data_IF_170156938469
#
_entry.id   IF_170156938469
#
_cell.length_a   1.000
_cell.length_b   1.000
_cell.length_c   1.000
_cell.angle_alpha   90.00
_cell.angle_beta   90.00
_cell.angle_gamma   90.00
#
_symmetry.space_group_name_H-M   'P 1'
#
loop_
_entity.id
_entity.type
_entity.pdbx_description
1 polymer ?
#
# COMPACT_ATOMS: atom_id res chain seq x y z
N UNK A 1 -37.42 31.46 -21.63
CA UNK A 1 -36.47 31.16 -21.48
C UNK A 1 -36.25 30.81 -20.07
N UNK A 2 -35.76 29.85 -20.07
CA UNK A 2 -35.48 28.53 -18.81
C UNK A 2 -33.85 29.21 -18.22
N UNK A 3 -34.20 29.49 -16.72
CA UNK A 3 -32.51 30.17 -16.34
C UNK A 3 -32.13 29.13 -15.82
N UNK A 4 -31.26 28.43 -16.39
CA UNK A 4 -29.81 27.06 -16.03
C UNK A 4 -29.14 27.91 -15.19
N UNK A 5 -29.88 27.66 -13.62
CA UNK A 5 -29.02 27.64 -12.22
C UNK A 5 -27.96 26.81 -12.30
N UNK A 6 -26.72 27.53 -12.94
CA UNK A 6 -25.54 26.16 -12.71
C UNK A 6 -25.21 26.35 -10.92
N UNK A 7 -26.07 24.92 -10.47
CA UNK A 7 -25.82 24.90 -8.92
C UNK A 7 -24.22 24.24 -9.02
N UNK A 8 -23.61 25.89 -8.13
CA UNK A 8 -22.51 26.02 -7.73
C UNK A 8 -21.81 24.87 -6.67
N UNK A 9 -20.37 23.77 -7.53
CA UNK A 9 -20.63 23.08 -6.62
C UNK A 9 -19.88 23.05 -5.28
N UNK A 10 -20.28 22.90 -4.46
CA UNK A 10 -19.85 22.95 -3.01
C UNK A 10 -18.44 22.92 -3.10
N UNK A 11 -18.09 24.03 -2.43
CA UNK A 11 -16.58 24.75 -1.80
C UNK A 11 -15.84 23.44 -0.84
N UNK A 12 -14.83 23.00 -1.06
CA UNK A 12 -14.02 21.86 -0.14
C UNK A 12 -12.88 22.62 0.66
N UNK A 13 -13.58 23.05 1.73
CA UNK A 13 -12.37 23.84 2.90
C UNK A 13 -10.99 23.24 3.27
N UNK A 14 -11.12 21.66 2.94
CA UNK A 14 -10.18 20.87 3.40
C UNK A 14 -8.75 21.08 2.13
N UNK A 15 -9.39 21.10 0.72
CA UNK A 15 -8.39 21.48 -0.15
C UNK A 15 -7.73 22.91 -0.04
N UNK A 16 -8.60 23.87 -0.16
CA UNK A 16 -8.26 25.49 0.26
C UNK A 16 -7.04 25.28 1.53
N UNK A 17 -7.36 24.48 2.52
CA UNK A 17 -6.16 24.08 3.72
C UNK A 17 -5.12 23.94 3.39
N UNK A 18 -5.00 22.39 2.51
CA UNK A 18 -4.17 21.95 2.33
C UNK A 18 -3.12 23.10 0.82
N UNK A 19 -3.79 23.87 0.29
CA UNK A 19 -3.13 24.62 -0.52
C UNK A 19 -2.44 25.95 -0.17
N UNK A 20 -3.31 26.45 1.05
CA UNK A 20 -2.82 27.21 1.90
C UNK A 20 -1.28 27.06 2.25
N UNK A 21 -1.33 25.48 2.69
CA UNK A 21 -0.22 25.12 3.40
C UNK A 21 0.95 24.63 2.75
N UNK A 22 0.95 25.03 1.47
CA UNK A 22 1.92 24.86 0.55
C UNK A 22 2.27 23.28 -0.37
N UNK A 23 0.84 22.70 0.13
CA UNK A 23 0.48 21.12 -0.96
C UNK A 23 0.25 21.03 -2.04
N UNK A 24 1.00 20.56 -2.85
CA UNK A 24 0.60 20.48 -4.28
C UNK A 24 -0.31 19.57 -4.59
N UNK A 25 -1.58 19.64 -4.24
CA UNK A 25 -2.75 18.57 -4.12
C UNK A 25 -2.85 17.70 -5.32
N UNK A 26 -2.29 18.29 -7.30
CA UNK A 26 -2.13 17.61 -8.22
C UNK A 26 -1.05 16.56 -7.96
N UNK A 27 -0.36 16.56 -7.46
CA UNK A 27 0.95 16.01 -7.11
C UNK A 27 0.84 14.72 -6.49
N UNK A 28 0.03 15.53 -5.25
CA UNK A 28 -0.44 14.51 -4.55
C UNK A 28 -1.13 13.18 -4.50
N UNK A 29 -2.24 13.50 -5.40
CA UNK A 29 -3.01 12.71 -5.94
C UNK A 29 -2.66 11.20 -7.22
N UNK A 30 -1.43 11.92 -7.59
CA UNK A 30 -0.40 11.58 -8.22
C UNK A 30 0.35 10.02 -7.64
N UNK A 31 1.02 10.85 -6.69
CA UNK A 31 1.50 9.70 -5.66
C UNK A 31 0.52 8.88 -5.12
N UNK A 32 -0.65 9.35 -4.55
CA UNK A 32 -1.25 8.19 -4.24
C UNK A 32 -1.51 7.47 -5.57
N UNK A 33 -2.31 7.62 -6.03
CA UNK A 33 -2.89 6.94 -7.29
C UNK A 33 -1.59 5.87 -7.65
N UNK A 34 -0.12 6.61 -7.59
CA UNK A 34 0.71 5.38 -7.85
C UNK A 34 1.15 4.34 -6.52
N UNK A 35 1.25 5.03 -5.12
CA UNK A 35 1.19 3.69 -4.22
C UNK A 35 -0.19 2.75 -4.44
N UNK A 36 -1.61 3.29 -4.46
CA UNK A 36 -2.62 2.56 -3.85
C UNK A 36 -2.18 1.39 -5.43
N UNK A 37 -1.84 1.83 -6.53
CA UNK A 37 -1.14 1.31 -7.84
C UNK A 37 -0.81 -0.19 -7.12
N UNK A 38 0.30 0.06 -6.82
CA UNK A 38 1.71 -0.67 -5.96
C UNK A 38 1.02 -1.85 -5.15
N UNK A 39 0.10 -1.62 -4.53
CA UNK A 39 -0.98 -2.09 -3.05
C UNK A 39 -1.36 -3.02 -4.28
N UNK A 40 -2.38 -2.50 -4.82
CA UNK A 40 -3.50 -3.42 -5.26
C UNK A 40 -2.42 -4.96 -6.63
N UNK A 41 -1.28 -4.23 -6.91
CA UNK A 41 -1.10 -5.50 -8.13
C UNK A 41 0.02 -6.37 -7.56
N UNK A 42 0.35 -5.75 -6.03
CA UNK A 42 1.39 -6.58 -4.61
C UNK A 42 0.39 -7.75 -4.21
N UNK A 43 -0.83 -6.92 -3.57
CA UNK A 43 -1.71 -7.74 -3.69
C UNK A 43 -2.02 -9.24 -4.18
N UNK A 44 -2.20 -9.27 -5.44
CA UNK A 44 -2.56 -9.67 -6.72
C UNK A 44 -1.33 -11.23 -6.79
N UNK A 45 0.23 -10.05 -7.21
CA UNK A 45 1.10 -11.34 -6.87
C UNK A 45 1.83 -11.67 -5.86
N UNK A 46 1.73 -11.60 -4.59
CA UNK A 46 1.63 -12.25 -3.46
C UNK A 46 0.82 -13.31 -3.14
N UNK A 47 -0.38 -13.08 -4.12
CA UNK A 47 -1.22 -14.26 -4.04
C UNK A 47 -0.52 -15.31 -5.13
N UNK A 48 -0.21 -15.28 -5.77
CA UNK A 48 0.84 -16.15 -6.92
C UNK A 48 1.47 -16.06 -6.26
N UNK A 49 2.76 -15.82 -5.55
CA UNK A 49 4.09 -15.82 -4.90
C UNK A 49 4.01 -16.54 -4.08
N UNK A 50 2.80 -16.82 -2.69
CA UNK A 50 2.27 -17.76 -1.60
C UNK A 50 2.07 -19.20 -2.20
N UNK A 51 1.63 -19.16 -3.21
CA UNK A 51 1.00 -20.66 -3.97
C UNK A 51 2.62 -21.38 -4.03
N UNK A 52 3.75 -20.95 -4.51
CA UNK A 52 4.75 -21.23 -5.06
C UNK A 52 5.72 -21.47 -3.96
N UNK A 53 5.15 -21.02 -2.36
CA UNK A 53 6.03 -21.09 -0.86
C UNK A 53 5.24 -22.71 -0.90
N UNK A 54 6.20 -23.66 -1.08
CA UNK A 54 5.83 -25.38 -1.13
C UNK A 54 6.99 -25.97 -0.45
N UNK A 55 6.75 -26.96 0.74
CA UNK A 55 7.91 -27.60 1.08
C UNK A 55 7.85 -27.27 2.55
N UNK A 56 8.34 -27.86 3.39
CA UNK A 56 8.37 -27.61 5.12
C UNK A 56 9.00 -26.21 5.25
N UNK A 57 10.45 -25.69 4.03
CA UNK A 57 10.64 -24.60 4.53
C UNK A 57 9.86 -23.55 3.97
N UNK A 58 8.97 -23.85 3.18
CA UNK A 58 7.91 -22.99 2.36
C UNK A 58 6.77 -22.28 3.26
N UNK A 59 6.46 -23.19 4.42
CA UNK A 59 5.21 -22.91 5.13
C UNK A 59 5.39 -22.03 6.41
N UNK A 60 6.48 -21.98 6.52
CA UNK A 60 6.57 -20.93 7.26
C UNK A 60 6.49 -19.34 6.41
N UNK A 61 7.21 -19.22 5.26
CA UNK A 61 7.53 -18.15 4.46
C UNK A 61 5.74 -17.98 4.02
N UNK A 62 4.63 -19.41 3.72
CA UNK A 62 3.74 -18.93 3.22
C UNK A 62 2.85 -17.81 4.17
N UNK A 63 2.93 -18.29 5.59
CA UNK A 63 2.20 -17.59 6.10
C UNK A 63 2.32 -16.17 6.07
N UNK A 64 3.60 -15.25 6.29
CA UNK A 64 4.40 -14.23 6.30
C UNK A 64 3.65 -13.80 5.03
N UNK A 65 3.87 -14.35 3.63
CA UNK A 65 3.67 -13.46 2.48
C UNK A 65 2.03 -13.58 2.17
N UNK A 66 1.04 -14.51 3.39
CA UNK A 66 -0.16 -13.82 3.26
C UNK A 66 -0.54 -12.68 4.53
N UNK A 67 0.71 -12.83 5.59
CA UNK A 67 -0.05 -11.10 6.09
C UNK A 67 0.23 -10.68 5.62
N UNK A 68 1.65 -10.06 4.94
CA UNK A 68 2.13 -8.85 4.26
C UNK A 68 0.61 -9.06 2.57
N UNK A 69 0.25 -9.51 2.22
CA UNK A 69 -0.64 -9.40 1.11
C UNK A 69 -2.08 -8.94 1.51
N UNK A 70 -2.71 -9.18 2.75
CA UNK A 70 -3.72 -9.02 3.46
C UNK A 70 -3.57 -7.55 3.86
N UNK A 71 -2.52 -7.47 4.44
CA UNK A 71 -1.80 -6.14 4.57
C UNK A 71 -2.03 -4.54 3.89
N UNK A 72 -1.31 -5.43 2.35
CA UNK A 72 -1.03 -4.69 1.25
C UNK A 72 -2.66 -3.99 0.75
N UNK A 73 -3.64 -5.19 0.55
CA UNK A 73 -5.06 -4.98 0.26
C UNK A 73 -5.86 -4.03 1.45
N UNK A 74 -5.76 -4.23 2.63
CA UNK A 74 -6.45 -3.03 3.71
C UNK A 74 -5.19 -1.59 3.20
N UNK A 75 -4.04 -1.55 2.87
CA UNK A 75 -3.33 -0.19 2.61
C UNK A 75 -3.96 0.78 1.15
N UNK A 76 -4.36 0.02 0.66
CA UNK A 76 -4.81 0.05 -0.92
C UNK A 76 -6.55 0.49 -0.55
N UNK A 77 -7.67 -0.05 0.07
CA UNK A 77 -8.52 -0.32 1.05
C UNK A 77 -8.49 1.32 1.70
N UNK A 78 -7.47 1.72 2.72
CA UNK A 78 -7.29 2.34 3.12
C UNK A 78 -7.63 4.53 2.82
N UNK A 79 -6.31 4.08 1.93
CA UNK A 79 -6.13 5.37 1.07
C UNK A 79 -6.70 5.55 0.18
N UNK A 80 -7.41 4.98 -0.49
CA UNK A 80 -8.44 5.15 -1.41
C UNK A 80 -9.62 6.17 -1.61
N UNK A 81 -10.14 5.96 -0.34
CA UNK A 81 -11.21 7.33 0.28
C UNK A 81 -10.34 8.68 -0.07
N UNK A 82 -9.08 8.63 0.99
CA UNK A 82 -8.48 9.59 0.85
C UNK A 82 -8.13 10.23 -0.45
N UNK A 83 -7.60 9.67 -1.84
CA UNK A 83 -7.66 9.87 -2.96
C UNK A 83 -9.09 11.11 -3.47
N UNK A 84 -10.13 9.98 -3.14
CA UNK A 84 -11.22 10.59 -3.11
C UNK A 84 -11.86 12.10 -2.85
N UNK A 85 -11.81 12.11 -1.32
CA UNK A 85 -11.86 13.13 -0.58
C UNK A 85 -10.66 14.33 -1.44
N UNK A 86 -9.68 14.08 -2.05
CA UNK A 86 -8.58 15.26 -2.74
C UNK A 86 -8.96 15.44 -4.05
N UNK A 87 -10.40 14.57 -4.13
CA UNK A 87 -11.15 15.19 -5.47
C UNK A 87 -10.34 14.23 -6.46
N UNK A 88 -9.89 13.37 -6.30
CA UNK A 88 -9.07 12.64 -7.47
C UNK A 88 -10.15 11.31 -7.66
N UNK A 89 -9.51 9.96 -8.59
CA UNK A 89 -10.37 9.30 -8.95
C UNK A 89 -9.50 7.86 -8.96
N UNK A 90 -10.07 6.72 -8.86
CA UNK A 90 -9.27 5.67 -9.58
C UNK A 90 -9.68 5.47 -11.24
N UNK A 91 -8.60 5.06 -11.51
CA UNK A 91 -8.51 4.67 -13.19
C UNK A 91 -9.80 3.79 -13.08
N UNK A 92 -10.54 3.95 -14.82
CA UNK A 92 -11.76 2.98 -14.49
C UNK A 92 -11.36 1.93 -15.46
N UNK A 93 -10.31 1.77 -16.32
CA UNK A 93 -9.84 0.59 -16.92
C UNK A 93 -8.68 -0.05 -15.83
N UNK A 94 -8.92 -1.20 -15.31
CA UNK A 94 -7.68 -1.63 -14.16
C UNK A 94 -6.57 -1.98 -15.09
N UNK A 95 -6.26 -2.50 -16.42
CA UNK A 95 -5.12 -2.36 -17.06
C UNK A 95 -4.31 -1.14 -16.86
N UNK A 96 -4.79 0.05 -17.12
CA UNK A 96 -4.44 2.02 -17.12
C UNK A 96 -4.09 2.12 -15.56
N UNK A 97 -4.94 1.38 -14.62
CA UNK A 97 -4.24 1.21 -13.65
C UNK A 97 -3.48 0.35 -12.64
N UNK A 98 -3.00 -0.69 -13.47
CA UNK A 98 -1.69 -1.51 -13.27
C UNK A 98 -0.78 -0.93 -13.62
N UNK A 99 -0.90 -0.37 -14.99
CA UNK A 99 0.19 0.26 -15.54
C UNK A 99 0.77 1.61 -15.00
N UNK A 100 -0.17 2.51 -13.84
CA UNK A 100 0.18 3.46 -13.20
C UNK A 100 0.87 3.20 -11.79
N UNK A 101 0.93 1.70 -11.38
CA UNK A 101 1.61 1.21 -10.60
C UNK A 101 2.69 1.94 -9.89
N UNK A 102 3.57 2.49 -8.73
CA UNK A 102 4.68 3.01 -8.72
C UNK A 102 6.14 2.02 -8.52
N UNK A 103 5.59 0.91 -8.17
CA UNK A 103 6.57 -0.34 -8.00
C UNK A 103 6.71 -1.16 -9.28
N UNK A 104 7.64 -1.91 -10.00
CA UNK A 104 7.59 -2.57 -10.91
C UNK A 104 6.74 -4.31 -10.35
N UNK A 105 6.10 -4.50 -11.06
CA UNK A 105 5.73 -6.00 -10.91
C UNK A 105 6.19 -7.06 -10.02
N UNK A 106 5.88 -7.93 -9.28
CA UNK A 106 6.48 -8.77 -8.24
C UNK A 106 6.18 -10.51 -9.28
N UNK A 107 6.61 -9.98 -10.17
CA UNK A 107 5.96 -11.52 -11.07
C UNK A 107 6.94 -12.27 -9.99
N UNK A 108 5.89 -13.65 -10.35
CA UNK A 108 7.14 -14.91 -9.85
C UNK A 108 8.34 -15.31 -10.64
N UNK A 109 9.30 -15.54 -10.13
CA UNK A 109 10.65 -15.76 -10.55
C UNK A 109 11.09 -16.89 -11.44
N UNK A 110 11.49 -17.02 -12.49
CA UNK A 110 11.75 -18.06 -13.63
C UNK A 110 11.83 -19.45 -12.49
N UNK A 111 12.95 -18.86 -11.34
CA UNK A 111 13.46 -20.24 -10.10
C UNK A 111 12.28 -19.84 -9.11
N UNK A 112 11.55 -20.05 -9.22
CA UNK A 112 10.51 -20.44 -8.16
C UNK A 112 10.22 -21.65 -7.61
N UNK A 113 11.02 -22.53 -8.04
CA UNK A 113 11.44 -23.92 -6.77
C UNK A 113 12.00 -23.50 -5.83
N UNK A 114 12.92 -22.25 -5.77
CA UNK A 114 14.20 -21.48 -4.91
C UNK A 114 13.23 -20.78 -4.40
N UNK A 115 13.07 -20.78 -2.97
CA UNK A 115 12.30 -19.58 -1.78
C UNK A 115 13.46 -18.52 -1.82
N UNK A 116 14.79 -18.33 -1.64
CA UNK A 116 15.46 -17.44 -1.96
C UNK A 116 15.14 -16.35 -2.94
N UNK A 117 14.83 -16.95 -4.31
CA UNK A 117 14.17 -16.30 -5.69
C UNK A 117 12.88 -15.50 -5.06
N UNK A 118 12.04 -16.18 -4.81
CA UNK A 118 10.46 -15.95 -4.40
C UNK A 118 10.70 -14.92 -3.35
N UNK A 119 11.67 -14.67 -2.21
CA UNK A 119 12.04 -13.74 -0.67
C UNK A 119 12.80 -12.63 -1.41
N UNK A 120 13.38 -13.01 -2.64
CA UNK A 120 14.12 -11.09 -2.79
C UNK A 120 13.16 -10.35 -3.81
N UNK A 121 12.50 -11.16 -4.69
CA UNK A 121 11.09 -10.32 -5.27
C UNK A 121 9.79 -9.50 -4.20
N UNK A 122 10.07 -10.33 -3.60
CA UNK A 122 8.92 -9.76 -2.06
C UNK A 122 10.10 -8.18 -1.63
N UNK A 123 10.99 -8.76 -1.26
CA UNK A 123 11.82 -7.86 -0.53
C UNK A 123 12.24 -6.60 -1.50
N UNK A 124 11.97 -6.45 -2.56
CA UNK A 124 12.53 -5.75 -3.97
C UNK A 124 10.94 -4.89 -3.79
N UNK A 125 9.59 -5.56 -4.17
CA UNK A 125 8.56 -4.91 -3.57
C UNK A 125 7.92 -4.21 -2.76
N UNK A 126 8.10 -4.68 -1.23
CA UNK A 126 8.60 -3.96 0.14
C UNK A 126 9.29 -2.56 -0.13
N UNK A 127 10.47 -2.81 -0.38
CA UNK A 127 11.42 -1.62 -0.32
C UNK A 127 11.40 -0.44 -1.69
N UNK A 128 10.45 -0.93 -2.31
CA UNK A 128 9.69 -0.38 -3.37
C UNK A 128 8.61 0.71 -2.74
N UNK A 129 7.51 -0.20 -2.03
CA UNK A 129 6.29 0.50 -0.93
C UNK A 129 7.28 1.43 -0.42
N UNK A 130 8.27 1.29 0.33
CA UNK A 130 8.72 2.17 1.36
C UNK A 130 8.93 3.11 0.96
N UNK A 131 9.56 3.62 -0.06
CA UNK A 131 10.21 4.78 -0.83
C UNK A 131 8.75 5.51 -1.74
N UNK A 132 7.96 4.90 -1.67
CA UNK A 132 6.80 5.40 -2.53
C UNK A 132 5.81 6.47 -1.16
N UNK A 133 5.64 5.81 -0.29
CA UNK A 133 4.87 5.70 1.05
C UNK A 133 5.98 7.01 1.52
N UNK A 134 7.05 6.50 1.48
CA UNK A 134 8.29 8.08 2.53
C UNK A 134 7.74 9.61 1.51
N UNK A 135 7.83 9.18 0.07
CA UNK A 135 7.67 10.63 -1.04
C UNK A 135 6.35 11.01 -0.21
N UNK A 136 5.50 10.37 -0.14
CA UNK A 136 3.95 10.76 0.41
C UNK A 136 3.73 11.34 2.19
N UNK A 137 4.60 10.64 2.37
CA UNK A 137 4.58 11.29 4.21
C UNK A 137 5.46 12.54 3.68
N UNK A 138 7.17 12.76 3.35
CA UNK A 138 7.72 14.22 3.12
C UNK A 138 6.58 15.19 2.75
N UNK A 139 5.93 14.87 1.43
CA UNK A 139 4.90 16.00 1.08
C UNK A 139 4.11 16.57 1.86
N UNK A 140 3.76 15.91 2.64
CA UNK A 140 2.30 16.17 3.68
C UNK A 140 3.06 15.94 5.36
N UNK A 141 4.11 15.69 5.22
CA UNK A 141 4.47 16.17 7.03
C UNK A 141 4.07 17.58 7.46
N UNK A 142 3.15 17.76 8.49
CA UNK A 142 2.80 19.06 9.34
C UNK A 142 2.43 19.83 8.16
N UNK A 143 1.62 19.43 7.36
CA UNK A 143 0.82 20.23 6.04
C UNK A 143 -0.27 19.40 5.96
N UNK A 144 -0.56 18.35 5.92
CA UNK A 144 -1.63 17.13 5.91
C UNK A 144 -1.99 16.28 6.78
N UNK A 145 -2.24 16.65 8.13
CA UNK A 145 -1.84 15.42 8.77
C UNK A 145 -2.70 14.32 8.73
N UNK A 146 -4.37 14.22 8.28
CA UNK A 146 -4.82 13.16 7.38
C UNK A 146 -3.98 12.44 6.41
N UNK A 147 -3.92 12.72 5.23
CA UNK A 147 -2.90 12.09 4.73
C UNK A 147 -1.09 11.39 5.46
N UNK A 148 -0.75 12.08 5.90
CA UNK A 148 0.36 11.90 6.57
C UNK A 148 0.21 10.86 7.57
N UNK A 149 -0.81 11.13 8.20
CA UNK A 149 -0.69 10.17 9.45
C UNK A 149 -1.35 8.20 8.47
N UNK A 150 -2.04 8.28 7.51
CA UNK A 150 -2.28 7.13 6.71
C UNK A 150 -1.00 6.52 6.00
N UNK A 151 -0.26 7.51 5.36
CA UNK A 151 0.67 7.14 4.96
C UNK A 151 1.98 6.58 5.63
N UNK A 152 2.14 7.14 7.09
CA UNK A 152 3.23 6.69 7.71
C UNK A 152 2.83 5.59 8.60
N UNK A 153 1.46 4.96 8.60
CA UNK A 153 0.89 3.83 8.73
C UNK A 153 1.45 2.88 8.14
N UNK A 154 0.78 2.84 6.90
CA UNK A 154 1.46 1.76 5.57
C UNK A 154 2.86 1.66 5.55
N UNK A 155 3.94 2.63 5.81
CA UNK A 155 5.12 2.69 5.40
C UNK A 155 5.47 2.30 6.63
N UNK A 156 5.21 2.14 7.93
CA UNK A 156 5.74 1.32 9.28
C UNK A 156 5.29 -0.29 8.48
N UNK A 157 4.43 -1.06 8.34
CA UNK A 157 4.09 -1.78 8.30
C UNK A 157 4.87 -2.33 6.82
N UNK A 158 5.19 -1.72 5.64
CA UNK A 158 6.10 -1.93 4.96
C UNK A 158 7.71 -2.51 5.28
N UNK A 159 8.04 -1.36 6.56
CA UNK A 159 9.31 -1.40 6.89
C UNK A 159 9.20 -2.91 7.84
N UNK A 160 8.41 -3.12 8.41
CA UNK A 160 7.74 -4.80 9.23
C UNK A 160 8.13 -5.56 8.25
N UNK A 161 7.58 -5.67 7.50
CA UNK A 161 7.24 -6.74 5.96
C UNK A 161 8.99 -7.03 5.45
N UNK A 162 9.56 -5.76 5.21
CA UNK A 162 11.06 -5.72 4.74
C UNK A 162 12.08 -6.73 5.82
N UNK A 163 12.02 -5.98 6.91
CA UNK A 163 12.15 -6.66 8.19
C UNK A 163 12.36 -7.91 8.20
N UNK A 164 10.82 -8.71 7.86
CA UNK A 164 10.85 -10.67 8.12
C UNK A 164 11.50 -11.06 6.86
N UNK A 165 11.59 -10.70 5.31
CA UNK A 165 12.17 -10.92 4.35
C UNK A 165 13.12 -10.94 4.35
N UNK A 166 14.31 -9.52 4.84
CA UNK A 166 15.52 -9.34 5.46
C UNK A 166 15.93 -10.93 6.08
N UNK A 167 15.31 -11.09 7.36
CA UNK A 167 15.52 -12.17 8.47
C UNK A 167 15.33 -13.45 7.60
N UNK A 168 14.43 -14.17 6.84
CA UNK A 168 14.52 -14.95 6.06
C UNK A 168 15.76 -15.43 4.99
N UNK A 169 15.93 -14.42 4.45
CA UNK A 169 17.26 -14.27 3.38
C UNK A 169 18.23 -13.90 4.01
N UNK A 170 18.91 -13.96 5.21
CA UNK A 170 20.12 -13.67 5.64
C UNK A 170 19.97 -13.84 7.15
N UNK A 171 19.22 -14.46 7.79
CA UNK A 171 19.17 -14.72 8.89
C UNK A 171 19.27 -13.82 10.02
N UNK A 172 19.31 -12.33 9.78
CA UNK A 172 19.39 -11.07 10.56
C UNK A 172 17.94 -11.49 11.42
N UNK A 173 18.12 -11.12 13.02
CA UNK A 173 16.86 -11.42 13.71
C UNK A 173 16.01 -10.05 13.49
N UNK A 174 14.98 -9.94 13.44
CA UNK A 174 13.54 -9.24 13.08
C UNK A 174 12.72 -9.14 14.61
N UNK A 175 11.73 -8.18 14.59
CA UNK A 175 11.00 -8.30 15.30
C UNK A 175 9.11 -8.86 15.15
N UNK A 176 9.48 -10.32 14.29
CA UNK A 176 8.70 -10.51 13.51
C UNK A 176 7.69 -11.91 15.03
N UNK A 177 6.43 -11.44 14.61
CA UNK A 177 5.75 -12.39 15.43
C UNK A 177 4.68 -12.87 14.97
N UNK A 178 4.29 -14.46 15.11
CA UNK A 178 2.97 -14.76 14.50
C UNK A 178 1.85 -13.90 14.95
N UNK A 179 1.38 -13.31 13.69
CA UNK A 179 -0.26 -12.46 13.90
C UNK A 179 -1.27 -13.11 14.78
N UNK A 180 -1.83 -12.71 15.99
CA UNK A 180 -3.34 -13.21 16.15
C UNK A 180 -4.55 -13.75 15.14
N UNK A 181 -4.41 -12.46 14.24
CA UNK A 181 -5.11 -12.90 13.31
C UNK A 181 -4.32 -11.77 11.91
N UNK A 182 -4.33 -13.15 10.55
CA UNK A 182 -4.01 -12.17 9.46
C UNK A 182 -4.39 -10.83 9.43
N UNK A 183 -3.67 -9.93 8.64
CA UNK A 183 -3.54 -8.94 8.74
C UNK A 183 -3.78 -7.91 9.51
N UNK A 184 -3.61 -8.34 10.86
CA UNK A 184 -3.37 -7.72 11.95
C UNK A 184 -2.25 -6.83 12.47
N UNK A 185 -1.74 -5.56 11.77
CA UNK A 185 -0.46 -5.24 11.96
C UNK A 185 -0.87 -4.30 13.56
N UNK A 186 0.04 -4.33 14.60
CA UNK A 186 0.04 -3.75 15.80
C UNK A 186 -0.03 -2.23 15.23
N UNK A 187 0.77 -1.86 14.07
CA UNK A 187 0.89 -0.34 13.87
C UNK A 187 -0.76 0.35 13.26
N UNK A 188 -0.88 -0.52 12.70
CA UNK A 188 -2.19 0.01 12.66
C UNK A 188 -3.58 -0.04 13.61
N UNK A 189 -3.41 -0.49 14.63
CA UNK A 189 -4.38 -0.55 15.65
C UNK A 189 -5.78 -1.14 14.83
N UNK A 190 -6.79 -1.67 15.80
CA UNK A 190 -7.70 -2.51 15.51
C UNK A 190 -8.70 -2.35 14.03
N UNK A 191 -8.09 -1.89 12.81
CA UNK A 191 -8.42 -1.92 11.82
C UNK A 191 -9.39 -3.37 11.09
N UNK A 192 -9.08 -4.14 11.81
CA UNK A 192 -9.87 -5.46 11.61
C UNK A 192 -11.62 -5.33 11.97
N UNK A 193 -12.35 -4.29 12.39
CA UNK A 193 -13.69 -3.94 12.79
C UNK A 193 -14.28 -3.16 11.20
N UNK A 194 -13.74 -2.76 10.11
CA UNK A 194 -13.95 -2.06 9.18
C UNK A 194 -14.89 -3.01 8.07
N UNK A 195 -13.79 -4.59 8.53
CA UNK A 195 -14.81 -5.80 7.51
C UNK A 195 -15.86 -6.65 8.35
N UNK A 196 -16.98 -5.49 8.85
CA UNK A 196 -17.99 -5.60 9.12
C UNK A 196 -19.55 -5.14 8.29
N UNK A 197 -19.19 -5.09 7.38
CA UNK A 197 -20.52 -4.32 6.88
C UNK A 197 -20.74 -5.71 5.46
#
# INVERSE_FOLDING_TARGET
>A
MTSNSKESVPKIVALEVLQKNGVNVERLKELITKGVGAEFTTYYYYTILRMHCTGLEGEGVKEIVEDARIEDRNHFEAMVPRLYELGGSLPRDIRKFADQAGCPDAFLPDNWQDLSSILKVLLEAEQCAIRSWGEVCDMTAGKDPRTYDIAQRIMQEEIEHEAWFIELLSKRPSGHFRRKYVGQSPHTGNQGSLIHL
#
